data_IF_101384157979
#
_entry.id   IF_101384157979
#
_cell.length_a   1.000
_cell.length_b   1.000
_cell.length_c   1.000
_cell.angle_alpha   90.00
_cell.angle_beta   90.00
_cell.angle_gamma   90.00
#
_symmetry.space_group_name_H-M   'P 1'
#
loop_
_entity.id
_entity.type
_entity.pdbx_description
1 polymer ?
#
# COMPACT_ATOMS: atom_id res chain seq x y z
N UNK A 1 -8.00 -4.82 87.81
CA UNK A 1 -7.74 -5.64 86.97
C UNK A 1 -8.88 -6.35 86.47
N UNK A 2 -9.01 -6.28 84.81
CA UNK A 2 -10.29 -6.06 84.38
C UNK A 2 -9.96 -7.08 83.07
N UNK A 3 -10.99 -8.35 83.00
CA UNK A 3 -11.83 -8.88 81.87
C UNK A 3 -12.16 -10.30 82.00
N UNK A 4 -13.54 -10.47 81.99
CA UNK A 4 -14.68 -11.84 82.25
C UNK A 4 -14.78 -11.78 80.68
N UNK A 5 -14.62 -13.11 80.41
CA UNK A 5 -14.82 -13.94 78.95
C UNK A 5 -15.97 -13.46 77.86
N UNK A 6 -15.99 -13.93 77.20
CA UNK A 6 -17.09 -14.34 76.26
C UNK A 6 -18.80 -13.95 76.17
N UNK A 7 -18.65 -13.53 74.41
CA UNK A 7 -20.16 -14.24 73.43
C UNK A 7 -19.60 -13.79 72.43
N UNK A 8 -20.54 -14.94 71.28
CA UNK A 8 -20.55 -14.13 69.89
C UNK A 8 -21.59 -13.50 69.34
N UNK A 9 -21.66 -13.20 68.06
CA UNK A 9 -22.22 -12.97 67.35
C UNK A 9 -21.74 -11.78 65.79
N UNK A 10 -22.05 -12.28 64.81
CA UNK A 10 -21.96 -11.03 63.66
C UNK A 10 -21.07 -11.36 62.65
N UNK A 11 -21.27 -12.37 61.85
CA UNK A 11 -20.53 -12.26 60.23
C UNK A 11 -21.28 -11.28 59.75
N UNK A 12 -21.20 -10.13 59.45
CA UNK A 12 -21.84 -9.25 58.44
C UNK A 12 -21.06 -9.05 57.22
N UNK A 13 -21.41 -9.88 56.16
CA UNK A 13 -20.96 -9.07 54.90
C UNK A 13 -20.96 -7.68 54.98
N UNK A 14 -20.25 -7.34 54.15
CA UNK A 14 -20.25 -5.87 53.22
C UNK A 14 -19.59 -6.57 51.96
N UNK A 15 -20.72 -6.92 51.14
CA UNK A 15 -20.36 -7.03 49.69
C UNK A 15 -20.25 -5.15 49.31
N UNK A 16 -19.17 -4.84 49.35
CA UNK A 16 -19.24 -2.97 48.64
C UNK A 16 -18.94 -3.62 46.76
N UNK A 17 -20.46 -3.93 46.11
CA UNK A 17 -20.81 -3.78 44.89
C UNK A 17 -20.17 -2.08 44.58
N UNK A 18 -19.12 -2.16 43.93
CA UNK A 18 -18.15 -1.24 43.48
C UNK A 18 -19.04 -1.28 41.81
N UNK A 19 -20.21 -0.51 41.29
CA UNK A 19 -21.09 -0.27 40.59
C UNK A 19 -19.74 0.54 39.54
N UNK A 20 -18.71 0.07 38.81
CA UNK A 20 -18.48 0.94 37.50
C UNK A 20 -19.44 1.48 36.64
N UNK A 21 -20.25 2.54 36.81
CA UNK A 21 -20.63 3.56 36.18
C UNK A 21 -19.81 3.35 34.36
N UNK A 22 -19.47 2.50 33.66
CA UNK A 22 -19.09 2.31 32.43
C UNK A 22 -19.80 3.87 31.47
N UNK A 23 -19.75 4.71 32.08
CA UNK A 23 -20.03 5.89 31.38
C UNK A 23 -19.05 5.28 29.83
N UNK A 24 -19.45 5.29 28.39
CA UNK A 24 -18.84 4.80 27.87
C UNK A 24 -18.71 6.25 27.24
N UNK A 25 -17.29 6.86 27.23
CA UNK A 25 -16.40 7.49 26.22
C UNK A 25 -17.10 7.50 24.80
N UNK A 26 -17.88 8.18 24.84
CA UNK A 26 -17.59 8.40 23.53
C UNK A 26 -16.50 8.92 23.18
N UNK A 27 -15.72 7.93 21.76
CA UNK A 27 -14.45 8.36 21.48
C UNK A 27 -14.51 9.24 20.03
N UNK A 28 -14.91 10.25 20.36
CA UNK A 28 -14.78 11.41 19.32
C UNK A 28 -13.43 10.92 18.95
N UNK A 29 -13.51 10.83 17.60
CA UNK A 29 -12.44 10.99 16.64
C UNK A 29 -11.92 12.46 16.45
N UNK A 30 -11.47 12.94 17.70
CA UNK A 30 -10.94 14.11 16.74
C UNK A 30 -10.39 13.93 15.69
N UNK A 31 -11.00 14.45 14.38
CA UNK A 31 -10.48 14.25 13.22
C UNK A 31 -9.41 15.21 13.41
N UNK A 32 -7.88 15.07 13.07
CA UNK A 32 -7.20 15.49 13.03
C UNK A 32 -7.27 17.23 11.88
N UNK A 33 -7.03 17.88 12.46
CA UNK A 33 -7.06 19.07 11.25
C UNK A 33 -6.10 18.83 10.02
N UNK A 34 -7.35 18.32 8.69
CA UNK A 34 -7.40 17.79 7.45
C UNK A 34 -5.89 17.60 7.16
N UNK A 35 -5.65 16.68 6.75
CA UNK A 35 -4.44 15.50 5.72
C UNK A 35 -4.50 14.75 6.09
N UNK A 36 -4.24 13.61 5.40
CA UNK A 36 -3.81 11.89 5.20
C UNK A 36 -2.09 12.13 5.38
N UNK A 37 -1.42 10.71 5.67
CA UNK A 37 -0.45 10.62 6.19
C UNK A 37 0.59 11.42 4.95
N UNK A 38 0.48 11.35 3.49
CA UNK A 38 1.02 12.53 2.50
C UNK A 38 1.23 13.55 2.43
N UNK A 39 0.02 14.16 2.86
CA UNK A 39 -0.05 15.60 3.29
C UNK A 39 0.41 15.83 4.22
N UNK A 40 0.67 15.48 5.64
CA UNK A 40 1.69 15.74 6.85
C UNK A 40 2.79 15.40 6.14
N UNK A 41 3.09 14.31 5.38
CA UNK A 41 4.83 14.33 5.33
C UNK A 41 5.45 15.32 3.97
N UNK A 42 4.26 16.11 3.36
CA UNK A 42 4.51 16.99 2.52
C UNK A 42 4.53 17.91 3.95
N UNK A 43 3.96 18.68 4.78
CA UNK A 43 4.55 19.32 5.70
C UNK A 43 3.68 20.84 5.62
N UNK A 44 2.46 20.88 4.30
CA UNK A 44 1.98 22.02 4.79
C UNK A 44 0.09 21.65 3.67
N UNK A 45 -0.59 22.23 3.66
CA UNK A 45 -1.71 22.42 2.86
C UNK A 45 -1.37 22.89 1.69
N UNK A 46 -1.61 21.92 0.40
CA UNK A 46 -1.30 22.38 -1.18
C UNK A 46 -2.63 23.15 -1.21
N UNK A 47 -2.13 24.27 -1.85
CA UNK A 47 -2.86 25.89 -2.72
C UNK A 47 -3.68 24.75 -3.67
N UNK A 48 -3.15 24.15 -4.55
CA UNK A 48 -4.12 23.32 -5.21
C UNK A 48 -3.82 21.81 -5.47
N UNK A 49 -4.79 21.00 -5.86
CA UNK A 49 -4.54 19.28 -6.13
C UNK A 49 -4.88 19.06 -7.83
N UNK A 50 -4.18 18.28 -8.37
CA UNK A 50 -4.06 18.37 -9.40
C UNK A 50 -5.21 17.12 -9.63
N UNK A 51 -6.11 16.94 -10.52
CA UNK A 51 -7.17 15.69 -10.60
C UNK A 51 -6.46 14.47 -10.40
N UNK A 52 -5.41 14.47 -10.49
CA UNK A 52 -5.16 12.80 -9.97
C UNK A 52 -4.46 12.87 -9.01
N UNK A 53 -4.54 13.68 -8.59
CA UNK A 53 -4.49 13.93 -6.69
C UNK A 53 -5.55 13.91 -5.77
N UNK A 54 -6.47 13.86 -6.46
CA UNK A 54 -8.28 14.40 -5.45
C UNK A 54 -8.59 13.04 -4.87
N UNK A 55 -8.84 13.63 -3.23
CA UNK A 55 -9.14 12.66 -2.23
C UNK A 55 -10.42 11.68 -3.62
N UNK A 56 -10.39 10.58 -2.99
CA UNK A 56 -12.00 9.53 -3.14
C UNK A 56 -13.19 10.38 -2.68
N UNK A 57 -14.39 10.41 -3.90
CA UNK A 57 -15.48 11.53 -3.82
C UNK A 57 -16.64 10.06 -4.41
N UNK A 58 -17.61 10.35 -3.41
CA UNK A 58 -18.86 9.48 -3.58
C UNK A 58 -19.30 9.79 -5.13
N UNK A 59 -18.94 8.59 -5.83
CA UNK A 59 -19.48 8.50 -7.02
C UNK A 59 -18.31 8.54 -8.06
N UNK A 60 -16.94 8.75 -7.62
CA UNK A 60 -16.33 8.92 -8.33
C UNK A 60 -16.29 7.61 -9.20
N UNK A 61 -16.16 7.91 -10.57
CA UNK A 61 -15.43 6.68 -11.21
C UNK A 61 -14.06 7.02 -11.77
N UNK A 62 -13.69 5.55 -11.49
CA UNK A 62 -12.28 5.05 -11.34
C UNK A 62 -11.72 3.90 -13.56
N UNK A 63 -13.18 3.89 -13.72
CA UNK A 63 -12.90 2.96 -14.63
C UNK A 63 -12.21 3.15 -15.83
N UNK A 64 -11.54 2.47 -16.52
CA UNK A 64 -10.31 2.26 -17.25
C UNK A 64 -10.64 1.62 -18.40
N UNK A 65 -10.03 1.77 -19.49
CA UNK A 65 -10.32 0.88 -20.67
C UNK A 65 -9.14 0.69 -21.58
N UNK A 66 -7.85 0.25 -20.74
CA UNK A 66 -6.44 0.21 -20.98
C UNK A 66 -5.87 -1.15 -21.70
N UNK A 67 -5.50 -1.61 -22.73
CA UNK A 67 -5.09 -2.28 -23.21
C UNK A 67 -3.81 -2.83 -22.41
N UNK A 68 -4.11 -3.94 -21.62
CA UNK A 68 -3.10 -4.64 -20.47
C UNK A 68 -2.44 -5.87 -21.24
N UNK A 69 -1.54 -6.37 -21.91
CA UNK A 69 -1.27 -7.15 -22.54
C UNK A 69 -0.98 -8.45 -21.58
N UNK A 70 0.22 -8.37 -20.01
CA UNK A 70 0.30 -9.45 -19.32
C UNK A 70 -1.06 -9.40 -18.90
N UNK A 71 -2.31 -9.11 -18.34
CA UNK A 71 -3.33 -9.30 -17.74
C UNK A 71 -4.27 -10.01 -18.86
N UNK A 72 -4.06 -9.67 -20.57
CA UNK A 72 -4.82 -10.57 -21.20
C UNK A 72 -3.86 -11.88 -21.33
N UNK A 73 -2.73 -11.82 -21.08
CA UNK A 73 -1.49 -13.23 -21.40
C UNK A 73 -2.26 -13.90 -20.35
N UNK A 74 -2.12 -13.34 -19.06
CA UNK A 74 -2.57 -14.03 -18.02
C UNK A 74 -3.98 -14.98 -18.03
N UNK A 75 -5.00 -13.93 -18.31
CA UNK A 75 -5.85 -14.38 -18.93
C UNK A 75 -6.49 -15.60 -19.35
N UNK A 76 -5.74 -15.58 -20.82
CA UNK A 76 -5.99 -16.46 -21.76
C UNK A 76 -4.91 -17.98 -21.25
N UNK A 77 -3.93 -17.58 -20.98
CA UNK A 77 -3.03 -19.10 -20.38
C UNK A 77 -3.76 -19.45 -19.06
N UNK A 78 -4.79 -18.77 -18.12
CA UNK A 78 -5.60 -19.92 -16.97
C UNK A 78 -7.04 -19.94 -18.01
N UNK A 79 -6.94 -19.85 -18.62
CA UNK A 79 -8.67 -19.93 -19.34
C UNK A 79 -9.75 -19.50 -18.86
N UNK A 80 -9.34 -18.31 -17.89
CA UNK A 80 -10.33 -17.75 -17.81
C UNK A 80 -11.06 -16.59 -19.47
N UNK A 81 -10.36 -16.84 -20.28
CA UNK A 81 -10.58 -16.91 -21.38
C UNK A 81 -10.75 -17.64 -22.34
N UNK A 82 -11.37 -18.22 -23.13
CA UNK A 82 -10.74 -18.70 -24.06
C UNK A 82 -10.80 -18.29 -25.07
N UNK A 83 -9.56 -18.83 -25.76
CA UNK A 83 -8.35 -18.63 -26.96
C UNK A 83 -8.67 -19.85 -27.93
N UNK A 84 -9.53 -20.55 -27.89
CA UNK A 84 -9.74 -21.73 -28.42
C UNK A 84 -9.73 -21.40 -30.24
N UNK A 85 -10.19 -20.53 -30.54
CA UNK A 85 -10.57 -19.74 -31.86
C UNK A 85 -9.44 -18.61 -32.23
N UNK A 86 -8.60 -18.73 -31.64
CA UNK A 86 -6.73 -17.87 -32.01
C UNK A 86 -6.33 -19.27 -32.39
N UNK A 87 -5.50 -18.89 -33.04
CA UNK A 87 -3.71 -20.31 -33.14
C UNK A 87 -3.21 -19.58 -31.91
N UNK A 88 -2.99 -20.70 -31.53
CA UNK A 88 -1.67 -21.09 -30.32
C UNK A 88 -2.57 -21.09 -29.09
N UNK A 89 -4.32 -21.04 -29.05
CA UNK A 89 -5.03 -20.35 -27.78
C UNK A 89 -4.99 -19.05 -27.79
N UNK A 90 -3.94 -18.32 -28.82
CA UNK A 90 -4.01 -16.68 -28.79
C UNK A 90 -2.93 -16.15 -28.31
N UNK A 91 -1.97 -16.73 -27.94
CA UNK A 91 -0.70 -17.19 -26.94
C UNK A 91 0.34 -17.34 -28.18
N UNK A 92 1.78 -16.00 -27.92
CA UNK A 92 3.28 -16.72 -28.76
C UNK A 92 3.58 -17.39 -28.06
N UNK A 93 4.99 -17.92 -27.49
CA UNK A 93 5.66 -19.11 -27.19
C UNK A 93 6.22 -18.72 -25.89
N UNK A 94 6.57 -17.72 -25.57
CA UNK A 94 6.52 -16.97 -24.53
C UNK A 94 5.50 -16.59 -23.73
N UNK A 95 4.95 -16.76 -23.73
CA UNK A 95 3.13 -16.61 -23.09
C UNK A 95 2.74 -15.48 -23.26
N UNK A 96 3.27 -14.47 -23.90
CA UNK A 96 2.39 -12.99 -24.39
C UNK A 96 1.13 -13.10 -25.23
N UNK A 97 0.61 -12.76 -25.08
CA UNK A 97 -1.17 -12.88 -26.20
C UNK A 97 -0.65 -12.44 -27.47
N UNK A 98 -1.22 -13.11 -28.08
CA UNK A 98 -0.56 -12.40 -29.67
C UNK A 98 -1.91 -11.89 -30.44
N UNK A 99 -1.95 -11.30 -31.35
CA UNK A 99 -3.32 -10.05 -31.95
C UNK A 99 -4.41 -10.44 -31.60
N UNK A 100 -5.22 -12.20 -31.86
CA UNK A 100 -6.06 -12.78 -31.43
C UNK A 100 -6.06 -13.10 -30.66
N UNK A 101 -5.25 -13.24 -29.44
CA UNK A 101 -5.55 -13.66 -28.28
C UNK A 101 -5.95 -12.03 -27.46
N UNK A 102 -5.57 -10.65 -28.14
CA UNK A 102 -5.54 -9.79 -27.70
C UNK A 102 -6.83 -8.92 -27.90
N UNK A 103 -7.31 -9.42 -28.96
CA UNK A 103 -9.27 -9.14 -29.73
C UNK A 103 -10.22 -9.78 -28.91
N UNK A 104 -9.68 -11.03 -28.89
CA UNK A 104 -10.70 -11.84 -28.07
C UNK A 104 -10.64 -12.32 -26.67
N UNK A 105 -9.62 -11.17 -25.50
CA UNK A 105 -9.41 -11.41 -24.23
C UNK A 105 -9.98 -9.71 -23.74
N UNK A 106 -9.99 -8.60 -25.27
CA UNK A 106 -10.06 -7.41 -24.85
C UNK A 106 -11.63 -6.89 -23.58
N UNK A 107 -12.54 -7.73 -23.79
CA UNK A 107 -13.53 -7.15 -23.10
C UNK A 107 -13.63 -7.68 -21.53
N UNK A 108 -12.85 -8.99 -21.23
CA UNK A 108 -12.10 -9.35 -20.24
C UNK A 108 -11.54 -8.46 -19.23
N UNK A 109 -10.60 -8.32 -19.97
CA UNK A 109 -9.62 -7.04 -19.68
C UNK A 109 -9.94 -6.31 -19.19
N UNK A 110 -11.11 -5.42 -20.15
CA UNK A 110 -11.93 -4.01 -19.47
C UNK A 110 -12.24 -4.48 -17.83
N UNK A 111 -13.24 -6.31 -18.36
CA UNK A 111 -13.82 -5.66 -16.36
C UNK A 111 -12.82 -6.01 -15.71
N UNK A 112 -11.81 -7.07 -15.79
CA UNK A 112 -11.06 -7.42 -14.49
C UNK A 112 -10.04 -6.00 -13.84
N UNK A 113 -9.74 -5.11 -14.84
CA UNK A 113 -9.18 -4.30 -14.80
C UNK A 113 -9.87 -3.18 -13.72
N UNK A 114 -11.39 -3.32 -13.97
CA UNK A 114 -12.12 -2.19 -13.19
C UNK A 114 -12.82 -3.04 -11.83
N UNK A 115 -12.71 -4.54 -11.87
CA UNK A 115 -13.57 -5.04 -11.11
C UNK A 115 -12.86 -4.59 -8.95
N UNK A 116 -11.93 -4.07 -9.42
CA UNK A 116 -11.36 -3.62 -7.89
C UNK A 116 -11.36 -1.94 -7.74
N UNK A 117 -12.22 -1.70 -8.61
CA UNK A 117 -12.81 -0.17 -8.32
C UNK A 117 -13.06 0.25 -7.22
N UNK A 118 -14.07 -0.48 -7.10
CA UNK A 118 -14.56 -0.68 -5.72
C UNK A 118 -13.96 -0.11 -3.75
N UNK A 119 -13.18 -1.33 -4.04
CA UNK A 119 -11.89 -1.81 -3.04
C UNK A 119 -10.68 -0.40 -2.94
N UNK A 120 -10.29 -0.36 -4.46
CA UNK A 120 -9.36 1.43 -4.22
C UNK A 120 -10.22 2.38 -3.77
N UNK A 121 -11.63 2.34 -4.44
CA UNK A 121 -11.99 3.63 -3.31
C UNK A 121 -12.11 3.69 -2.36
N UNK A 122 -12.80 2.64 -1.53
CA UNK A 122 -12.73 2.34 0.01
C UNK A 122 -11.20 2.13 0.56
N UNK A 123 -10.25 1.70 0.38
CA UNK A 123 -8.81 1.96 0.54
C UNK A 123 -8.26 3.21 0.61
N UNK A 124 -8.94 4.01 -0.68
CA UNK A 124 -8.32 5.39 -0.67
C UNK A 124 -8.76 6.00 0.45
N UNK A 125 -10.22 6.09 0.47
CA UNK A 125 -10.97 6.61 1.65
C UNK A 125 -10.49 6.54 3.15
N UNK A 126 -10.36 4.92 3.16
CA UNK A 126 -9.94 4.55 4.51
C UNK A 126 -8.11 5.31 4.70
N UNK A 127 -7.77 5.49 3.99
CA UNK A 127 -5.95 6.04 4.39
C UNK A 127 -5.85 7.84 3.78
N UNK A 128 -6.89 8.40 3.41
CA UNK A 128 -6.51 9.44 2.64
C UNK A 128 -6.17 9.63 1.46
N UNK A 129 -5.92 8.80 0.75
CA UNK A 129 -5.41 8.76 -0.31
C UNK A 129 -5.65 8.65 -1.58
N UNK A 130 -5.42 9.67 -3.01
CA UNK A 130 -5.87 9.76 -3.79
C UNK A 130 -6.00 8.04 -4.70
N UNK A 131 -7.86 7.94 -4.91
CA UNK A 131 -7.51 6.92 -5.74
C UNK A 131 -6.94 6.29 -7.05
N UNK A 132 -7.10 7.76 -7.56
CA UNK A 132 -6.19 7.34 -9.21
C UNK A 132 -4.97 6.90 -8.49
N UNK A 133 -4.49 7.36 -8.24
CA UNK A 133 -3.08 6.79 -7.73
C UNK A 133 -2.53 5.28 -7.35
N UNK A 134 -3.68 5.13 -6.36
CA UNK A 134 -3.56 3.23 -6.01
C UNK A 134 -3.98 2.81 -7.53
N UNK A 135 -4.68 2.81 -8.56
CA UNK A 135 -5.16 2.26 -9.35
C UNK A 135 -4.07 2.71 -10.31
N UNK A 136 -3.11 3.61 -10.93
CA UNK A 136 -2.57 3.56 -11.30
C UNK A 136 -1.08 2.87 -10.90
N UNK A 137 -0.43 2.56 -9.80
CA UNK A 137 -0.29 2.07 -8.97
C UNK A 137 -0.32 0.57 -9.40
N UNK A 138 -1.26 -0.10 -9.12
CA UNK A 138 -1.93 -1.23 -9.42
C UNK A 138 -1.89 -1.82 -11.29
N UNK A 139 -1.69 -0.55 -11.70
CA UNK A 139 -2.03 -0.67 -13.55
C UNK A 139 -0.47 -1.10 -13.66
N UNK A 140 0.63 -0.40 -12.94
CA UNK A 140 1.94 0.21 -12.95
C UNK A 140 2.60 -1.83 -13.18
N UNK A 141 2.08 -1.72 -11.62
CA UNK A 141 2.60 -3.56 -11.13
C UNK A 141 2.32 -4.54 -11.83
N UNK A 142 1.15 -4.92 -11.66
CA UNK A 142 0.21 -5.98 -11.53
C UNK A 142 -0.59 -5.92 -13.22
N UNK A 143 -0.64 -5.09 -13.69
CA UNK A 143 -1.76 -4.76 -14.47
C UNK A 143 -3.16 -5.57 -14.14
N UNK A 144 -3.17 -5.29 -12.81
CA UNK A 144 -4.37 -5.90 -11.99
C UNK A 144 -4.40 -7.67 -11.47
N UNK A 145 -3.09 -7.99 -12.12
CA UNK A 145 -3.50 -9.51 -11.95
C UNK A 145 -2.44 -9.73 -10.28
N UNK A 146 -3.78 -10.48 -9.53
CA UNK A 146 -3.04 -10.34 -8.16
C UNK A 146 -2.08 -11.32 -7.65
N UNK A 147 -1.63 -12.60 -8.54
CA UNK A 147 -0.90 -13.42 -8.14
C UNK A 147 0.30 -13.02 -7.50
N UNK A 148 1.20 -14.21 -7.18
CA UNK A 148 2.38 -13.59 -6.49
C UNK A 148 3.46 -14.57 -7.93
N UNK A 149 4.85 -13.90 -7.88
CA UNK A 149 5.76 -14.14 -8.70
C UNK A 149 7.00 -14.52 -7.50
N UNK A 150 6.99 -15.67 -6.53
CA UNK A 150 7.87 -15.96 -5.50
C UNK A 150 9.53 -15.81 -6.70
N UNK A 151 9.62 -16.35 -7.58
CA UNK A 151 10.90 -16.08 -8.33
C UNK A 151 11.85 -14.71 -8.21
N UNK A 152 10.59 -13.53 -8.80
CA UNK A 152 10.86 -12.22 -8.75
C UNK A 152 11.04 -11.34 -7.42
N UNK A 153 10.29 -12.05 -6.55
CA UNK A 153 9.95 -11.74 -5.26
C UNK A 153 9.00 -10.83 -5.06
N UNK A 154 7.84 -10.60 -5.94
CA UNK A 154 6.79 -9.42 -6.48
C UNK A 154 5.59 -10.29 -6.57
N UNK A 155 4.94 -9.83 -5.24
CA UNK A 155 3.91 -10.30 -4.67
C UNK A 155 2.59 -9.09 -4.78
N UNK A 156 1.17 -9.80 -5.24
CA UNK A 156 -0.01 -9.32 -5.03
C UNK A 156 0.00 -8.16 -6.24
N UNK A 157 -1.13 -6.65 -6.19
CA UNK A 157 -1.45 -5.86 -6.99
C UNK A 157 -0.77 -5.32 -6.78
N UNK A 158 0.28 -4.76 -5.78
CA UNK A 158 1.17 -3.82 -5.45
C UNK A 158 2.90 -4.43 -6.21
N UNK A 159 2.96 -5.58 -6.28
CA UNK A 159 4.29 -5.98 -6.52
C UNK A 159 5.14 -6.03 -5.39
N UNK A 160 4.40 -6.24 -4.55
CA UNK A 160 5.80 -5.84 -3.04
C UNK A 160 6.46 -6.64 -2.86
N UNK A 161 7.76 -6.05 -2.49
CA UNK A 161 8.53 -7.07 -2.53
C UNK A 161 9.33 -6.75 -0.70
N UNK A 162 10.26 -8.20 -0.51
CA UNK A 162 10.88 -7.91 0.83
C UNK A 162 11.25 -6.29 1.51
N UNK A 163 11.87 -5.60 0.51
CA UNK A 163 12.13 -4.49 0.67
C UNK A 163 10.52 -3.74 0.83
N UNK A 164 9.41 -3.58 -0.26
CA UNK A 164 8.50 -3.11 0.40
C UNK A 164 8.22 -3.52 1.97
N UNK A 165 7.90 -4.86 2.37
CA UNK A 165 7.29 -4.99 3.40
C UNK A 165 8.01 -4.36 4.63
N UNK A 166 9.57 -4.59 4.29
CA UNK A 166 10.33 -3.93 4.93
C UNK A 166 9.78 -2.28 5.31
N UNK A 167 9.57 -1.55 4.06
CA UNK A 167 9.09 -0.01 4.03
C UNK A 167 7.90 0.36 5.01
N UNK A 168 6.80 -1.00 4.97
CA UNK A 168 5.25 -0.22 5.29
C UNK A 168 5.56 -0.97 6.99
N UNK A 169 6.44 -1.91 7.29
CA UNK A 169 6.77 -2.11 9.01
C UNK A 169 7.35 -1.10 9.68
N UNK A 170 8.41 -0.54 8.76
CA UNK A 170 9.24 0.48 9.25
C UNK A 170 8.58 1.82 9.21
N UNK A 171 7.69 1.45 8.42
CA UNK A 171 6.74 3.36 8.53
C UNK A 171 5.58 3.57 9.10
N UNK A 172 5.05 2.19 9.21
CA UNK A 172 3.23 2.39 9.31
C UNK A 172 3.34 1.69 11.07
N UNK A 173 3.25 2.12 12.15
CA UNK A 173 3.62 1.55 13.27
C UNK A 173 2.23 0.93 13.51
N UNK A 174 0.93 1.07 13.11
CA UNK A 174 0.01 0.78 13.18
C UNK A 174 -0.03 -1.07 12.74
N UNK A 175 0.11 -1.08 10.98
CA UNK A 175 0.35 -1.99 10.75
C UNK A 175 1.35 -2.62 11.04
N UNK A 176 2.32 -2.56 11.83
CA UNK A 176 3.50 -3.36 12.41
C UNK A 176 3.01 -4.14 13.42
N UNK A 177 2.42 -3.19 14.25
CA UNK A 177 1.39 -3.59 15.28
C UNK A 177 -0.07 -4.52 15.25
N UNK A 178 -0.01 -4.48 14.46
CA UNK A 178 -1.25 -5.51 13.40
C UNK A 178 -0.39 -7.23 13.58
N UNK A 179 0.43 -6.85 12.30
CA UNK A 179 1.09 -7.91 12.03
C UNK A 179 1.98 -9.02 12.89
N UNK A 180 2.46 -8.08 14.11
CA UNK A 180 3.50 -8.42 15.10
C UNK A 180 2.10 -8.89 16.40
N UNK A 181 0.93 -9.03 16.21
CA UNK A 181 0.11 -8.77 17.10
C UNK A 181 -0.68 -10.28 16.30
N UNK A 182 -0.09 -10.93 15.47
CA UNK A 182 -0.67 -11.97 14.30
C UNK A 182 0.42 -12.87 15.15
N UNK A 183 1.56 -12.50 14.51
CA UNK A 183 2.88 -13.48 14.95
C UNK A 183 3.10 -14.29 16.13
N UNK A 184 3.05 -12.71 17.16
CA UNK A 184 3.68 -13.07 18.64
C UNK A 184 2.55 -12.82 19.80
N UNK A 185 1.56 -12.52 19.26
CA UNK A 185 0.69 -12.21 20.27
C UNK A 185 0.74 -10.96 20.97
N UNK A 186 -0.15 -10.11 21.87
CA UNK A 186 0.31 -8.45 22.29
C UNK A 186 1.06 -8.32 22.84
N UNK A 187 1.60 -9.63 23.80
CA UNK A 187 3.32 -9.52 24.77
C UNK A 187 4.41 -9.48 24.12
N UNK A 188 4.78 -10.06 22.45
CA UNK A 188 5.40 -9.80 21.71
C UNK A 188 6.29 -8.52 21.16
N UNK A 189 5.40 -7.97 20.87
CA UNK A 189 5.19 -6.24 20.20
C UNK A 189 5.32 -5.03 20.90
N UNK A 190 6.10 -4.91 22.34
CA UNK A 190 6.55 -3.89 22.84
C UNK A 190 7.73 -3.34 21.92
N UNK A 191 8.61 -3.54 21.10
CA UNK A 191 9.15 -3.14 20.95
C UNK A 191 9.08 -2.68 19.33
N UNK A 192 9.66 -1.07 18.19
CA UNK A 192 9.53 -1.24 17.30
C UNK A 192 10.12 -1.88 16.37
N UNK A 193 9.52 -1.70 15.67
CA UNK A 193 10.36 -3.01 14.17
C UNK A 193 11.72 -3.24 14.11
N UNK A 194 12.00 -1.73 13.99
CA UNK A 194 13.84 -1.57 13.66
C UNK A 194 14.67 -2.32 14.76
N UNK A 195 14.32 -1.78 15.76
CA UNK A 195 14.55 -2.14 17.12
C UNK A 195 14.47 -3.71 17.12
N UNK A 196 13.85 -4.20 16.52
CA UNK A 196 13.81 -6.10 16.59
C UNK A 196 14.84 -6.80 15.77
N UNK A 197 15.65 -8.22 15.80
CA UNK A 197 16.51 -8.76 15.67
C UNK A 197 15.90 -9.28 14.17
N UNK A 198 17.43 -9.67 13.68
CA UNK A 198 17.34 -9.69 12.07
C UNK A 198 16.36 -10.78 11.63
N UNK A 199 16.16 -11.37 12.47
CA UNK A 199 15.30 -13.18 12.52
C UNK A 199 14.13 -12.61 12.44
N UNK A 200 13.65 -11.38 13.46
CA UNK A 200 12.16 -11.69 13.69
C UNK A 200 11.90 -10.34 12.77
N UNK A 201 12.72 -9.30 12.11
CA UNK A 201 12.02 -8.69 10.80
C UNK A 201 12.28 -9.68 9.32
N UNK A 202 13.03 -10.55 9.46
CA UNK A 202 12.73 -11.47 8.75
C UNK A 202 11.22 -12.16 8.21
N UNK A 203 10.72 -12.80 9.54
CA UNK A 203 9.75 -13.62 9.62
C UNK A 203 8.65 -12.67 9.16
N UNK A 204 8.04 -11.38 10.13
CA UNK A 204 7.09 -10.49 9.82
C UNK A 204 7.29 -10.08 8.31
N UNK A 205 8.31 -9.67 7.66
CA UNK A 205 8.65 -9.50 6.61
C UNK A 205 7.81 -10.60 5.66
N UNK A 206 8.16 -12.07 5.67
CA UNK A 206 7.66 -12.83 5.05
C UNK A 206 6.41 -13.25 5.40
N UNK A 207 5.01 -12.42 6.42
CA UNK A 207 4.52 -12.66 7.49
C UNK A 207 3.36 -11.80 6.31
N UNK A 208 3.86 -10.56 5.88
CA UNK A 208 2.91 -9.30 5.35
C UNK A 208 3.04 -10.21 3.62
N UNK A 209 3.98 -10.56 3.26
CA UNK A 209 4.38 -11.08 1.45
C UNK A 209 3.04 -11.95 1.51
N UNK A 210 3.21 -13.44 2.74
CA UNK A 210 2.36 -14.35 2.57
C UNK A 210 0.88 -13.97 2.49
N UNK A 211 0.57 -13.03 3.72
CA UNK A 211 -0.75 -12.15 3.14
C UNK A 211 -1.50 -11.78 2.22
N UNK A 212 -0.77 -10.91 1.43
CA UNK A 212 -1.09 -10.63 0.29
C UNK A 212 -1.00 -12.04 -0.98
N UNK A 213 -0.52 -12.49 -0.70
CA UNK A 213 -0.30 -13.88 -1.90
C UNK A 213 -1.93 -14.30 -2.43
N UNK A 214 -2.43 -13.77 -3.10
CA UNK A 214 -3.43 -14.34 -3.77
C UNK A 214 -3.59 -15.56 -4.88
N UNK A 215 -2.49 -15.79 -4.64
CA UNK A 215 -2.48 -17.36 -5.42
C UNK A 215 -2.93 -18.34 -4.68
N UNK A 216 -3.57 -19.35 -6.01
CA UNK A 216 -4.98 -19.69 -4.94
C UNK A 216 -5.26 -21.52 -5.81
N UNK A 217 -4.41 -22.56 -5.72
CA UNK A 217 -4.43 -23.66 -6.70
C UNK A 217 -6.06 -24.16 -7.00
N UNK A 218 -6.36 -23.93 -6.16
CA UNK A 218 -8.37 -24.60 -6.60
C UNK A 218 -9.17 -23.85 -6.93
N UNK A 219 -8.67 -22.34 -7.50
CA UNK A 219 -9.36 -21.29 -7.77
C UNK A 219 -9.61 -21.07 -9.07
N UNK A 220 -10.95 -20.56 -9.59
CA UNK A 220 -10.64 -20.31 -10.87
C UNK A 220 -9.60 -19.46 -11.16
N UNK A 221 -8.92 -20.18 -12.46
CA UNK A 221 -7.36 -19.46 -13.21
C UNK A 221 -6.26 -19.09 -11.98
N UNK A 222 -6.60 -19.51 -10.96
CA UNK A 222 -5.27 -20.27 -10.40
C UNK A 222 -5.25 -18.57 -9.00
N UNK A 223 -6.41 -17.91 -9.09
CA UNK A 223 -6.22 -16.38 -7.94
C UNK A 223 -7.51 -16.88 -7.37
N UNK A 224 -7.02 -16.08 -5.73
CA UNK A 224 -8.39 -15.47 -5.28
C UNK A 224 -8.11 -14.27 -5.17
N UNK A 225 -9.35 -13.56 -6.32
CA UNK A 225 -9.97 -12.31 -6.16
C UNK A 225 -10.35 -11.62 -4.89
N UNK A 226 -11.09 -12.14 -4.23
CA UNK A 226 -11.60 -11.62 -3.11
C UNK A 226 -10.43 -11.03 -1.97
N UNK A 227 -9.49 -12.43 -2.09
CA UNK A 227 -8.20 -11.77 -1.48
C UNK A 227 -7.20 -11.03 -2.20
N UNK A 228 -7.30 -10.59 -3.37
CA UNK A 228 -6.40 -9.73 -3.72
C UNK A 228 -6.77 -8.20 -3.89
N UNK A 229 -8.60 -8.55 -3.47
CA UNK A 229 -9.01 -6.83 -3.55
C UNK A 229 -8.87 -6.31 -1.98
N UNK A 230 -8.52 -7.30 -1.16
CA UNK A 230 -8.72 -7.23 0.97
C UNK A 230 -7.11 -6.54 0.88
N UNK A 231 -6.06 -7.00 -0.20
CA UNK A 231 -4.66 -6.48 -0.46
C UNK A 231 -4.81 -5.04 -0.71
N UNK A 232 -5.41 -4.46 -1.44
CA UNK A 232 -5.28 -3.20 -1.62
C UNK A 232 -4.83 -2.36 -0.59
N UNK A 233 -5.55 -2.64 0.99
CA UNK A 233 -5.68 -1.71 1.79
C UNK A 233 -3.90 -1.68 2.18
N UNK A 234 -2.88 -3.40 2.03
CA UNK A 234 -2.19 -3.34 2.19
C UNK A 234 -1.11 -2.52 1.31
N UNK A 235 -0.93 -2.09 -0.12
CA UNK A 235 -0.34 -0.92 -0.95
C UNK A 235 -0.74 0.35 -0.49
N UNK A 236 -1.95 0.66 0.11
CA UNK A 236 -2.60 2.04 0.56
C UNK A 236 -1.47 2.64 1.82
N UNK A 237 -1.29 1.46 2.70
CA UNK A 237 0.06 1.66 3.71
C UNK A 237 1.47 1.92 3.44
N UNK A 238 1.32 1.12 2.53
CA UNK A 238 3.08 1.41 1.68
C UNK A 238 2.91 2.19 0.96
N UNK A 239 1.61 2.95 1.03
CA UNK A 239 1.90 4.04 -0.28
C UNK A 239 1.98 5.41 1.00
N UNK A 240 1.61 5.13 2.35
CA UNK A 240 1.66 5.87 3.36
C UNK A 240 3.11 5.94 3.65
N UNK A 241 3.25 5.03 3.98
CA UNK A 241 5.25 4.57 4.13
C UNK A 241 6.05 5.50 3.66
N UNK A 242 5.74 5.46 2.00
CA UNK A 242 6.70 5.82 1.14
C UNK A 242 6.43 7.45 1.22
N UNK A 243 5.69 7.91 1.59
CA UNK A 243 4.87 9.36 1.53
C UNK A 243 6.12 9.90 3.13
N UNK A 244 6.44 9.19 4.21
CA UNK A 244 6.77 9.25 5.42
C UNK A 244 8.48 9.43 5.13
N UNK A 245 8.70 7.95 4.29
CA UNK A 245 9.81 8.04 4.04
C UNK A 245 10.23 9.45 3.12
N UNK A 246 9.89 9.50 2.13
CA UNK A 246 10.25 10.44 1.35
C UNK A 246 10.20 12.20 2.22
N UNK A 247 9.39 12.03 2.74
CA UNK A 247 10.03 13.93 3.43
C UNK A 247 10.32 13.22 4.06
N UNK A 248 11.46 12.49 4.90
CA UNK A 248 12.11 11.87 6.15
C UNK A 248 13.56 11.89 4.94
N UNK A 249 13.65 11.18 3.87
CA UNK A 249 14.85 11.93 2.96
C UNK A 249 15.12 13.18 2.08
N UNK A 250 14.07 14.05 1.80
CA UNK A 250 14.48 14.99 1.76
C UNK A 250 14.94 16.10 3.21
N UNK A 251 14.24 16.16 4.21
CA UNK A 251 14.49 16.11 5.10
C UNK A 251 16.04 16.13 5.85
N UNK A 252 16.66 14.71 5.53
CA UNK A 252 17.79 14.60 5.98
C UNK A 252 19.02 14.49 4.45
N UNK A 253 18.73 15.12 3.41
CA UNK A 253 18.94 15.30 2.35
C UNK A 253 19.54 17.17 2.57
N UNK A 254 19.05 17.31 2.79
CA UNK A 254 18.88 19.15 2.86
C UNK A 254 18.30 20.28 3.97
N UNK A 255 18.22 19.41 5.03
CA UNK A 255 17.40 20.17 6.32
C UNK A 255 16.16 20.72 6.36
N UNK A 256 15.73 20.65 5.06
CA UNK A 256 13.92 21.53 5.04
C UNK A 256 12.75 20.44 4.55
N UNK A 257 12.08 20.99 4.77
CA UNK A 257 10.24 19.99 4.56
C UNK A 257 10.41 20.02 2.89
N UNK A 258 9.69 18.99 2.42
CA UNK A 258 9.02 18.89 1.22
C UNK A 258 8.41 20.19 0.86
N UNK A 259 7.67 20.97 1.35
CA UNK A 259 6.48 22.02 1.07
C UNK A 259 7.63 23.72 0.79
N UNK A 260 9.14 23.20 1.55
CA UNK A 260 9.89 24.39 0.98
C UNK A 260 10.29 24.41 0.13
N UNK A 261 10.18 23.14 -0.87
CA UNK A 261 11.40 23.32 -1.74
C UNK A 261 10.24 22.54 -3.11
N UNK A 262 9.59 21.79 -3.26
CA UNK A 262 8.82 21.46 -4.20
C UNK A 262 6.86 21.62 -4.09
N UNK A 263 6.07 21.85 -5.24
CA UNK A 263 5.27 21.61 -5.14
C UNK A 263 4.44 20.14 -4.78
N UNK A 264 3.22 20.09 -4.19
CA UNK A 264 2.07 18.79 -3.58
C UNK A 264 2.83 17.73 -4.64
N UNK A 265 2.74 17.53 -6.00
CA UNK A 265 2.29 16.67 -6.94
C UNK A 265 3.97 16.38 -7.54
N UNK A 266 5.09 17.11 -6.86
CA UNK A 266 6.65 16.84 -7.46
C UNK A 266 6.36 16.05 -6.16
N UNK A 267 6.27 16.41 -4.52
CA UNK A 267 6.49 15.53 -3.63
C UNK A 267 5.68 14.37 -4.18
N UNK A 268 4.36 14.10 -4.37
CA UNK A 268 4.18 12.70 -4.63
C UNK A 268 4.84 11.98 -5.55
N UNK A 269 5.15 12.32 -7.13
CA UNK A 269 6.33 11.54 -7.90
C UNK A 269 7.14 11.30 -6.72
N UNK A 270 8.13 12.19 -6.30
CA UNK A 270 8.80 11.77 -5.36
C UNK A 270 8.94 10.23 -4.39
N UNK A 271 7.58 10.17 -3.70
CA UNK A 271 6.88 9.58 -3.26
C UNK A 271 6.71 8.09 -3.96
N UNK A 272 6.11 8.47 -5.21
CA UNK A 272 6.00 6.99 -5.95
C UNK A 272 7.33 6.31 -6.65
N UNK A 273 8.40 7.54 -7.21
CA UNK A 273 9.61 7.10 -7.37
C UNK A 273 10.30 6.34 -6.03
N UNK A 274 9.98 6.29 -4.69
CA UNK A 274 10.78 6.03 -3.79
C UNK A 274 9.93 4.67 -3.48
N UNK A 275 8.61 4.49 -3.62
CA UNK A 275 7.88 3.11 -3.37
C UNK A 275 8.62 2.42 -4.45
N UNK A 276 8.99 2.84 -5.55
CA UNK A 276 9.49 1.47 -6.47
C UNK A 276 11.32 1.82 -6.26
N UNK A 277 11.68 2.94 -6.58
CA UNK A 277 13.07 2.58 -6.42
C UNK A 277 14.15 2.64 -4.87
N UNK A 278 13.26 3.13 -4.20
CA UNK A 278 14.16 2.76 -3.13
C UNK A 278 14.31 4.20 -2.13
N UNK A 279 14.75 4.00 -0.89
CA UNK A 279 15.29 5.68 -0.18
C UNK A 279 16.94 5.98 -0.82
N UNK A 280 17.73 4.67 -0.90
CA UNK A 280 18.75 4.88 -1.62
C UNK A 280 18.57 6.22 -2.70
N UNK A 281 18.34 5.33 -3.49
CA UNK A 281 18.30 6.36 -5.27
C UNK A 281 17.81 7.19 -5.27
N UNK A 282 16.61 7.24 -4.17
CA UNK A 282 16.23 8.90 -4.20
C UNK A 282 16.95 9.78 -3.17
N UNK A 283 17.30 9.50 -1.71
CA UNK A 283 18.32 10.61 -1.32
C UNK A 283 19.62 10.81 -2.54
N UNK A 284 20.07 9.80 -2.92
CA UNK A 284 21.54 10.24 -3.91
C UNK A 284 20.52 11.14 -4.98
N UNK A 285 19.88 11.27 -5.48
CA UNK A 285 19.08 11.83 -6.59
C UNK A 285 18.82 13.35 -5.94
N UNK A 286 18.55 13.46 -4.93
CA UNK A 286 18.08 14.80 -4.27
C UNK A 286 19.53 15.12 -3.84
N UNK A 287 20.45 14.47 -3.22
CA UNK A 287 21.56 14.96 -2.70
C UNK A 287 22.26 15.88 -4.02
N UNK A 288 22.57 15.31 -5.01
CA UNK A 288 23.13 15.97 -5.94
C UNK A 288 22.49 16.69 -6.62
N UNK A 289 21.40 17.23 -6.60
CA UNK A 289 20.37 18.51 -6.66
C UNK A 289 20.74 19.67 -6.35
N UNK A 290 20.88 19.03 -5.04
CA UNK A 290 21.55 20.36 -3.58
C UNK A 290 19.83 20.70 -3.76
N UNK A 291 18.98 21.56 -4.02
CA UNK A 291 18.11 22.05 -4.08
C UNK A 291 17.37 22.27 -4.93
N UNK A 292 16.90 20.79 -4.71
CA UNK A 292 15.17 20.29 -5.65
C UNK A 292 14.21 20.86 -5.79
N UNK A 293 14.09 22.02 -6.73
CA UNK A 293 12.59 22.83 -6.57
C UNK A 293 11.64 21.91 -7.39
N UNK A 294 12.05 20.98 -8.58
CA UNK A 294 10.67 20.08 -9.05
C UNK A 294 11.26 18.95 -9.16
N UNK A 295 10.40 17.82 -9.59
CA UNK A 295 10.51 16.26 -9.66
C UNK A 295 11.55 16.30 -10.77
N UNK A 296 11.12 16.89 -12.42
CA UNK A 296 12.11 17.05 -13.32
C UNK A 296 13.89 17.54 -12.68
N UNK A 297 13.96 18.06 -11.81
CA UNK A 297 15.48 18.37 -10.77
C UNK A 297 15.93 17.07 -10.46
N UNK A 298 15.18 16.31 -9.69
CA UNK A 298 15.81 15.24 -9.14
C UNK A 298 15.52 13.76 -10.10
N UNK A 299 14.69 13.38 -11.34
CA UNK A 299 14.62 12.85 -12.08
C UNK A 299 15.88 13.05 -13.01
N UNK A 300 16.40 14.01 -13.42
CA UNK A 300 17.31 13.80 -13.89
C UNK A 300 18.99 13.43 -13.43
N UNK A 301 18.72 13.04 -11.80
CA UNK A 301 20.00 13.10 -11.39
C UNK A 301 19.94 11.91 -10.26
N UNK A 302 19.30 11.10 -11.12
CA UNK A 302 18.98 9.70 -10.43
C UNK A 302 20.51 8.75 -10.93
N UNK A 303 20.84 8.06 -10.61
CA UNK A 303 22.58 7.11 -10.88
C UNK A 303 21.76 6.05 -11.71
N UNK A 304 22.95 5.37 -12.62
CA UNK A 304 22.22 4.84 -13.57
C UNK A 304 21.78 3.87 -13.10
N UNK A 305 21.84 2.99 -11.91
CA UNK A 305 21.20 2.07 -11.61
C UNK A 305 19.93 1.89 -10.66
N UNK A 306 19.58 3.36 -10.47
CA UNK A 306 18.55 4.37 -10.40
C UNK A 306 17.25 4.64 -11.33
N UNK A 307 17.64 4.58 -12.73
CA UNK A 307 17.17 5.56 -13.89
C UNK A 307 15.60 4.75 -14.21
N UNK A 308 15.12 4.09 -13.50
CA UNK A 308 13.87 3.06 -13.37
C UNK A 308 13.54 4.16 -12.01
N UNK A 309 13.51 4.61 -11.34
CA UNK A 309 12.34 5.18 -10.58
C UNK A 309 12.21 6.62 -11.50
N UNK A 310 13.00 7.11 -12.29
CA UNK A 310 12.25 8.24 -13.46
C UNK A 310 11.28 7.37 -14.39
N UNK A 311 11.36 5.98 -14.94
CA UNK A 311 10.97 5.35 -15.78
C UNK A 311 9.35 5.04 -15.26
N UNK A 312 9.40 4.79 -13.84
CA UNK A 312 8.33 4.48 -13.42
C UNK A 312 6.95 5.41 -13.21
N UNK A 313 7.66 7.00 -12.82
CA UNK A 313 6.67 7.64 -12.61
C UNK A 313 5.90 8.52 -13.81
N UNK A 314 6.83 7.71 -15.38
CA UNK A 314 6.19 8.04 -16.70
C UNK A 314 5.58 7.08 -16.98
N UNK A 315 5.49 5.93 -16.37
CA UNK A 315 4.19 4.91 -16.84
C UNK A 315 3.11 5.12 -15.84
N UNK A 316 3.35 5.83 -14.31
CA UNK A 316 2.33 6.00 -13.35
C UNK A 316 1.49 7.53 -14.52
N UNK A 317 2.31 8.12 -14.96
CA UNK A 317 1.46 9.69 -15.93
C UNK A 317 0.59 8.87 -17.27
N UNK A 318 1.24 7.84 -17.75
CA UNK A 318 0.47 7.40 -18.82
C UNK A 318 -0.68 6.68 -18.37
N UNK A 319 -0.76 6.00 -16.74
CA UNK A 319 -1.87 5.55 -16.22
C UNK A 319 -2.72 6.52 -15.91
N UNK A 320 -2.37 7.99 -15.83
CA UNK A 320 -3.41 8.82 -15.10
C UNK A 320 -3.57 10.08 -16.38
N UNK A 321 -3.12 9.68 -17.28
CA UNK A 321 -3.99 10.18 -18.59
C UNK A 321 -5.20 9.77 -19.02
N UNK A 322 -6.22 10.99 -19.39
CA UNK A 322 -7.47 10.85 -20.01
C UNK A 322 -7.70 9.35 -21.23
#
# INVERSE_FOLDING_TARGET
MASRAWSTIKRFGLITVIMICTAGYPSYPVKAESGGTCQSAYGQSPSSIPEWLQPAQEGMDLSTSYRYDLLSGSLLSTKLVDGSSCPSGGLNPDGSPNACGLDVSRNQTIAWQNRYDSVILTAAQANDLPPKVLKAVIGVESQFWPAANWIRGEIGLGQMTEFGADLVLSWQTAYFQGICRQAFGSAGCSTGYRFLDLSTQRLLRGLVLKEIDATCATCSGGVDVEKGGQTVEVLAETLNASCSQSAHIVRMATGLSPSSLMSYEDFWRLALANYHAGAGCTYQAIRRVGTPSSWNSIAANFSIGCSSGSEYIRRIEEQIKP
#
